data_IF_563914060995
#
_entry.id   IF_563914060995
#
_cell.length_a   1.000
_cell.length_b   1.000
_cell.length_c   1.000
_cell.angle_alpha   90.00
_cell.angle_beta   90.00
_cell.angle_gamma   90.00
#
_symmetry.space_group_name_H-M   'P 1'
#
loop_
_entity.id
_entity.type
_entity.pdbx_description
1 polymer ?
#
# COMPACT_ATOMS: atom_id res chain seq x y z
N UNK A 1 -2.73 24.50 2.58
CA UNK A 1 -2.56 23.08 3.48
C UNK A 1 -1.32 22.38 3.07
N UNK A 2 -0.57 21.91 3.47
CA UNK A 2 0.37 20.87 3.15
C UNK A 2 0.14 19.48 3.29
N UNK A 3 0.80 19.02 2.11
CA UNK A 3 0.52 17.83 2.33
C UNK A 3 1.94 16.61 2.18
N UNK A 4 2.20 15.92 3.19
CA UNK A 4 3.49 15.18 3.87
C UNK A 4 3.73 14.27 2.52
N UNK A 5 3.17 13.84 1.26
CA UNK A 5 3.31 13.49 -0.09
C UNK A 5 4.28 12.14 0.23
N UNK A 6 3.82 11.60 1.21
CA UNK A 6 4.41 10.05 1.93
C UNK A 6 3.87 9.60 3.16
N UNK A 7 3.97 7.89 3.57
CA UNK A 7 3.54 7.50 4.78
C UNK A 7 4.94 8.53 5.44
N UNK A 8 5.92 7.39 4.99
CA UNK A 8 7.10 8.16 5.97
C UNK A 8 7.09 9.67 5.86
N UNK A 9 7.39 10.41 5.15
CA UNK A 9 7.03 11.74 5.68
C UNK A 9 5.89 12.53 7.10
N UNK A 10 5.14 11.70 6.74
CA UNK A 10 4.03 11.82 7.92
C UNK A 10 4.41 11.64 9.10
N UNK A 11 4.86 10.24 9.20
CA UNK A 11 5.65 9.89 10.59
C UNK A 11 6.94 10.90 10.87
N UNK A 12 7.47 11.19 9.85
CA UNK A 12 8.75 12.20 10.41
C UNK A 12 7.94 13.52 10.70
N UNK A 13 6.55 13.89 10.45
CA UNK A 13 6.44 15.01 10.63
C UNK A 13 5.37 15.24 12.21
N UNK A 14 5.08 13.70 12.25
CA UNK A 14 4.33 13.70 13.88
C UNK A 14 5.32 14.13 14.62
N UNK A 15 6.75 13.06 14.65
CA UNK A 15 7.78 13.35 15.22
C UNK A 15 8.06 14.52 15.41
N UNK A 16 8.01 15.31 14.59
CA UNK A 16 8.96 16.59 14.71
C UNK A 16 7.73 18.09 15.24
N UNK A 17 6.84 17.10 15.90
CA UNK A 17 5.12 17.81 16.24
C UNK A 17 4.45 19.35 15.39
N UNK A 18 4.97 18.82 13.92
CA UNK A 18 4.14 19.50 12.76
C UNK A 18 3.01 19.20 12.45
N UNK A 19 2.68 17.83 12.77
CA UNK A 19 1.09 17.42 12.83
C UNK A 19 0.87 16.22 13.71
N UNK A 20 -0.32 16.49 13.80
CA UNK A 20 -0.77 15.36 15.46
C UNK A 20 -1.48 14.17 15.23
N UNK A 21 -1.97 13.66 13.90
CA UNK A 21 -2.07 12.36 13.41
C UNK A 21 -1.85 12.48 11.98
N UNK A 22 -1.66 11.25 11.42
CA UNK A 22 -1.54 10.99 10.14
C UNK A 22 -2.27 9.37 10.22
N UNK A 23 -2.85 9.18 8.78
CA UNK A 23 -3.15 8.23 8.27
C UNK A 23 -2.35 7.25 7.74
N UNK A 24 -1.96 5.86 7.81
CA UNK A 24 -0.85 4.97 7.75
C UNK A 24 -1.12 3.62 6.92
N UNK A 25 -0.96 3.34 5.73
CA UNK A 25 -1.42 2.26 5.60
C UNK A 25 -0.82 1.29 6.15
N UNK A 26 -1.16 -0.41 6.17
CA UNK A 26 -0.76 -1.07 6.73
C UNK A 26 0.72 -2.27 6.50
N UNK A 27 0.72 -1.91 5.05
CA UNK A 27 1.85 -2.08 4.59
C UNK A 27 3.57 -1.33 4.61
N UNK A 28 3.06 0.14 4.56
CA UNK A 28 3.94 0.89 5.18
C UNK A 28 4.55 0.70 6.72
N UNK A 29 3.08 0.77 6.89
CA UNK A 29 3.91 0.82 8.54
C UNK A 29 4.17 -0.61 9.00
N UNK A 30 4.30 -1.93 8.48
CA UNK A 30 5.06 -3.13 8.39
C UNK A 30 6.19 -2.84 8.47
N UNK A 31 6.62 -2.40 6.86
CA UNK A 31 7.76 -2.28 5.97
C UNK A 31 8.60 -1.50 6.86
N UNK A 32 8.06 0.17 7.64
CA UNK A 32 8.86 0.77 8.33
C UNK A 32 9.24 0.02 9.98
N UNK A 33 8.45 -0.58 10.51
CA UNK A 33 8.54 -1.48 11.64
C UNK A 33 9.72 -2.24 11.42
N UNK A 34 10.00 -2.89 10.35
CA UNK A 34 10.86 -4.08 10.55
C UNK A 34 12.12 -3.03 9.84
N UNK A 35 12.04 -2.57 9.27
CA UNK A 35 13.30 -1.91 7.99
C UNK A 35 14.07 -0.32 8.95
N UNK A 36 13.34 0.68 9.53
CA UNK A 36 13.17 1.60 10.23
C UNK A 36 12.43 1.69 11.77
N UNK A 37 12.83 0.82 12.82
CA UNK A 37 12.17 0.92 13.93
C UNK A 37 11.43 1.82 14.70
N UNK A 38 12.86 2.79 14.78
CA UNK A 38 13.41 3.93 15.27
C UNK A 38 12.08 5.48 14.42
N UNK A 39 11.77 5.10 13.50
CA UNK A 39 10.85 6.31 13.15
C UNK A 39 9.45 6.25 14.09
N UNK A 40 9.16 4.78 14.45
CA UNK A 40 7.83 4.41 15.05
C UNK A 40 8.18 4.42 16.35
N UNK A 41 9.17 4.81 17.48
CA UNK A 41 8.76 5.09 18.86
C UNK A 41 8.88 6.13 19.16
N UNK A 42 7.65 6.26 20.41
CA UNK A 42 7.05 7.06 20.51
C UNK A 42 5.48 7.00 19.96
N UNK A 43 5.14 6.79 19.16
CA UNK A 43 3.77 6.42 18.18
C UNK A 43 2.81 5.50 18.72
N UNK A 44 1.78 5.99 18.70
CA UNK A 44 0.79 4.94 18.94
C UNK A 44 -0.43 4.99 17.71
N UNK A 45 -0.75 3.40 17.39
CA UNK A 45 -2.12 3.50 16.54
C UNK A 45 -3.32 3.77 17.43
N UNK A 46 -4.05 4.76 16.97
CA UNK A 46 -5.30 5.03 17.99
C UNK A 46 -6.74 4.63 17.45
N UNK A 47 -6.48 3.85 15.99
CA UNK A 47 -7.43 3.86 15.11
C UNK A 47 -7.18 2.81 14.08
N UNK A 48 -7.72 1.89 13.24
CA UNK A 48 -8.24 0.94 11.75
C UNK A 48 -8.80 1.19 11.08
N UNK A 49 -8.38 1.75 10.14
CA UNK A 49 -10.00 1.89 9.10
C UNK A 49 -10.17 0.05 8.64
N UNK A 50 -11.21 -0.17 7.22
CA UNK A 50 -11.64 -1.47 7.07
C UNK A 50 -10.55 -2.12 6.63
N UNK A 51 -10.58 -3.31 6.51
CA UNK A 51 -9.74 -3.68 5.73
C UNK A 51 -9.96 -3.36 3.80
N UNK A 52 -9.13 -2.99 3.34
CA UNK A 52 -8.81 -3.02 1.49
C UNK A 52 -8.48 -3.88 0.63
N UNK A 53 -8.66 -4.16 -0.47
CA UNK A 53 -8.07 -5.40 -0.80
C UNK A 53 -6.89 -4.81 -1.39
N UNK A 54 -5.60 -5.63 -1.42
CA UNK A 54 -4.24 -5.39 -1.93
C UNK A 54 -3.74 -4.96 -2.73
N UNK A 55 -2.38 -3.99 -2.49
CA UNK A 55 -1.90 -2.87 -3.90
C UNK A 55 -1.95 -3.84 -4.90
N UNK A 56 -2.72 -3.62 -6.34
CA UNK A 56 -2.84 -4.06 -7.44
C UNK A 56 -1.11 -3.31 -8.63
N UNK A 57 -1.04 -4.39 -8.98
CA UNK A 57 0.14 -4.13 -10.04
C UNK A 57 -0.90 -3.91 -11.11
N UNK A 58 -0.44 -2.68 -12.01
CA UNK A 58 -1.23 -3.11 -13.36
C UNK A 58 -0.42 -2.43 -14.29
N UNK A 59 -0.78 -2.98 -15.28
CA UNK A 59 -0.52 -2.21 -16.66
C UNK A 59 -1.27 -1.70 -17.87
N UNK A 60 -0.53 -1.11 -18.83
CA UNK A 60 -1.37 -0.31 -19.62
C UNK A 60 -2.52 -1.03 -20.07
N UNK A 61 -3.73 -0.30 -20.43
CA UNK A 61 -4.73 -1.27 -21.54
C UNK A 61 -4.18 -1.72 -22.37
N UNK A 62 -3.28 -1.29 -23.55
CA UNK A 62 -3.02 -1.60 -24.74
C UNK A 62 -1.31 -2.39 -24.71
N UNK A 63 -1.25 -3.30 -23.15
CA UNK A 63 -0.33 -4.06 -23.19
C UNK A 63 -0.86 -5.45 -23.99
N UNK A 64 0.16 -5.57 -25.08
CA UNK A 64 -0.47 -7.04 -25.56
C UNK A 64 -0.27 -8.24 -24.56
N UNK A 65 -1.09 -9.35 -25.21
CA UNK A 65 -1.52 -10.07 -25.11
C UNK A 65 -0.61 -11.33 -24.23
N UNK A 66 0.81 -11.25 -25.38
CA UNK A 66 1.64 -11.96 -25.36
C UNK A 66 2.69 -11.55 -23.62
N UNK A 67 2.82 -10.14 -23.98
CA UNK A 67 3.54 -9.73 -22.81
C UNK A 67 2.63 -9.63 -21.15
N UNK A 68 1.38 -9.48 -21.51
CA UNK A 68 0.69 -9.67 -20.20
C UNK A 68 1.14 -11.39 -19.82
N UNK A 69 0.92 -11.85 -20.73
CA UNK A 69 1.38 -13.38 -20.13
C UNK A 69 3.17 -13.41 -19.62
N UNK A 70 4.02 -12.55 -20.47
CA UNK A 70 5.22 -13.28 -19.63
C UNK A 70 5.23 -12.38 -18.60
N UNK A 71 4.42 -10.83 -18.07
CA UNK A 71 4.37 -10.37 -16.44
C UNK A 71 4.45 -11.14 -15.50
N UNK A 72 3.07 -11.71 -15.85
CA UNK A 72 2.40 -12.96 -15.18
C UNK A 72 3.24 -14.03 -14.54
N UNK A 73 3.30 -15.13 -15.97
CA UNK A 73 5.04 -15.88 -15.15
C UNK A 73 6.01 -15.30 -14.52
N UNK A 74 6.58 -13.93 -15.12
CA UNK A 74 7.60 -13.74 -13.98
C UNK A 74 7.18 -13.31 -12.55
N UNK A 75 6.39 -12.61 -12.05
CA UNK A 75 5.42 -12.66 -11.35
C UNK A 75 5.52 -14.07 -10.51
N UNK A 76 5.24 -15.12 -11.12
CA UNK A 76 4.95 -16.40 -10.40
C UNK A 76 6.36 -17.22 -10.21
N UNK A 77 7.05 -16.91 -10.93
CA UNK A 77 8.91 -17.38 -10.58
C UNK A 77 9.47 -16.61 -9.84
N UNK A 78 8.96 -15.05 -9.52
CA UNK A 78 9.92 -14.34 -8.42
C UNK A 78 9.01 -15.36 -6.64
N UNK A 79 7.49 -15.51 -6.93
CA UNK A 79 7.32 -16.21 -5.86
C UNK A 79 7.69 -17.68 -5.28
N UNK A 80 7.87 -18.55 -6.13
CA UNK A 80 7.73 -19.92 -6.35
C UNK A 80 9.11 -19.61 -5.98
N UNK A 81 10.25 -19.31 -6.66
CA UNK A 81 11.70 -19.40 -7.03
C UNK A 81 12.47 -19.40 -5.62
N UNK A 82 12.83 -20.68 -5.48
CA UNK A 82 13.71 -20.62 -3.93
C UNK A 82 14.43 -19.59 -3.71
N UNK A 83 15.44 -18.99 -4.88
CA UNK A 83 16.27 -17.97 -4.60
C UNK A 83 16.00 -16.59 -4.40
N UNK A 84 14.48 -15.96 -4.84
CA UNK A 84 13.62 -15.37 -4.24
C UNK A 84 13.27 -14.86 -2.83
N UNK A 85 13.35 -16.09 -2.38
CA UNK A 85 12.06 -15.89 -0.89
C UNK A 85 12.74 -15.40 -0.13
N UNK A 86 13.88 -14.80 0.20
CA UNK A 86 14.56 -13.35 1.15
C UNK A 86 14.12 -11.94 0.66
N UNK A 87 14.06 -11.78 -0.77
CA UNK A 87 13.71 -11.07 -1.15
C UNK A 87 11.98 -10.47 -1.04
N UNK A 88 11.11 -11.68 -1.35
CA UNK A 88 10.15 -11.67 -1.53
C UNK A 88 9.28 -11.34 0.29
N UNK A 89 9.87 -12.36 1.39
CA UNK A 89 9.59 -11.99 2.62
C UNK A 89 10.08 -10.90 2.91
N UNK A 90 11.37 -10.52 2.58
CA UNK A 90 11.62 -8.73 2.98
C UNK A 90 10.75 -8.06 2.92
N UNK A 91 9.88 -7.97 1.21
CA UNK A 91 8.86 -6.98 0.91
C UNK A 91 7.58 -7.30 1.54
N UNK A 92 7.43 -8.57 2.47
CA UNK A 92 5.89 -9.00 2.64
C UNK A 92 5.22 -9.30 1.29
N UNK A 93 5.87 -10.10 0.80
CA UNK A 93 4.43 -10.68 -0.81
C UNK A 93 4.99 -11.98 -0.58
N UNK A 94 4.05 -13.04 -0.56
CA UNK A 94 3.80 -13.81 -0.51
C UNK A 94 3.11 -14.55 -1.96
N UNK A 95 2.30 -13.89 -2.25
CA UNK A 95 2.15 -14.46 -3.86
C UNK A 95 1.40 -13.06 -4.98
N UNK A 96 1.26 -13.77 -6.08
CA UNK A 96 0.24 -12.82 -7.02
C UNK A 96 -0.98 -13.41 -7.60
N UNK A 97 -2.31 -13.04 -7.90
CA UNK A 97 -3.40 -13.31 -8.32
C UNK A 97 -4.02 -12.57 -9.20
N UNK A 98 -4.48 -12.85 -10.49
CA UNK A 98 -5.43 -12.37 -11.63
C UNK A 98 -6.64 -12.29 -10.32
N UNK A 99 -6.47 -10.53 -10.52
CA UNK A 99 -7.80 -10.09 -10.35
C UNK A 99 -8.70 -9.09 -10.83
N UNK A 100 -9.96 -9.12 -10.97
CA UNK A 100 -10.67 -8.28 -11.38
C UNK A 100 -11.08 -6.78 -10.98
N UNK A 101 -11.97 -5.60 -11.15
CA UNK A 101 -11.89 -4.29 -10.92
C UNK A 101 -13.10 -4.40 -9.77
N UNK A 102 -13.46 -5.69 -9.53
CA UNK A 102 -14.97 -5.64 -8.56
C UNK A 102 -13.91 -5.45 -7.21
N UNK A 103 -13.42 -6.11 -6.23
CA UNK A 103 -12.95 -6.05 -5.55
C UNK A 103 -12.99 -4.35 -4.83
N UNK A 104 -12.18 -3.67 -6.43
CA UNK A 104 -11.29 -2.34 -5.96
C UNK A 104 -12.73 -1.83 -5.66
N UNK A 105 -13.82 -1.76 -6.39
CA UNK A 105 -15.07 -0.97 -6.47
C UNK A 105 -15.34 -0.52 -4.99
N UNK A 106 -15.23 -0.94 -3.91
CA UNK A 106 -15.67 -0.55 -2.53
C UNK A 106 -14.60 0.65 -2.11
N UNK A 107 -13.74 1.05 -2.76
CA UNK A 107 -12.59 2.07 -2.80
C UNK A 107 -13.08 3.44 -3.41
N UNK A 108 -13.85 2.78 -4.26
CA UNK A 108 -14.77 4.47 -4.73
C UNK A 108 -16.06 4.70 -4.37
N UNK A 109 -16.54 3.50 -3.67
CA UNK A 109 -17.96 3.65 -2.75
C UNK A 109 -17.22 4.74 -1.69
N UNK A 110 -15.95 4.62 -0.35
CA UNK A 110 -15.50 5.16 0.63
C UNK A 110 -14.96 6.56 -0.21
N UNK A 111 -14.62 6.77 -1.35
CA UNK A 111 -14.00 7.53 -2.00
C UNK A 111 -15.56 8.83 -1.65
N UNK A 112 -16.61 7.92 -2.38
CA UNK A 112 -17.91 8.96 -2.30
C UNK A 112 -18.60 9.40 -1.34
N UNK A 113 -18.46 8.40 -0.59
CA UNK A 113 -18.40 8.55 1.01
C UNK A 113 -17.65 9.52 1.89
N UNK A 114 -16.44 9.36 1.69
CA UNK A 114 -15.80 10.36 2.49
C UNK A 114 -16.10 12.17 1.73
N UNK A 115 -16.63 12.00 0.01
CA UNK A 115 -16.73 13.55 -0.62
C UNK A 115 -18.35 13.69 0.28
N UNK A 116 -19.08 13.25 0.44
CA UNK A 116 -20.24 13.38 1.17
C UNK A 116 -20.17 13.70 2.55
N UNK A 117 -19.23 13.81 3.16
CA UNK A 117 -18.91 14.09 4.54
C UNK A 117 -17.33 15.20 4.15
N UNK A 118 -17.58 16.09 3.21
CA UNK A 118 -16.60 16.93 3.42
C UNK A 118 -15.07 16.75 2.93
N UNK A 119 -14.86 15.77 2.45
CA UNK A 119 -13.41 15.22 2.05
C UNK A 119 -13.40 15.15 0.29
N UNK A 120 -13.36 16.23 -0.16
CA UNK A 120 -13.39 16.27 -1.52
C UNK A 120 -12.01 16.61 -2.18
N UNK A 121 -10.55 16.57 -1.30
CA UNK A 121 -9.51 16.63 -1.66
C UNK A 121 -8.63 16.26 -0.67
N UNK A 122 -8.08 14.98 -1.39
CA UNK A 122 -6.80 14.58 -1.15
C UNK A 122 -5.25 15.50 -1.63
#
# INVERSE_FOLDING_TARGET
MRWSGSHRRSLIELRQGTADIAAIDCVSWALLQRHEPALLAGLCVIGRSPSAPGLPLISSKDTPPATMALLREALYQLVTGAQYRDICRAQLIDDFSVVTRRPYAQLLAWRTEAATRGVTRL
#
